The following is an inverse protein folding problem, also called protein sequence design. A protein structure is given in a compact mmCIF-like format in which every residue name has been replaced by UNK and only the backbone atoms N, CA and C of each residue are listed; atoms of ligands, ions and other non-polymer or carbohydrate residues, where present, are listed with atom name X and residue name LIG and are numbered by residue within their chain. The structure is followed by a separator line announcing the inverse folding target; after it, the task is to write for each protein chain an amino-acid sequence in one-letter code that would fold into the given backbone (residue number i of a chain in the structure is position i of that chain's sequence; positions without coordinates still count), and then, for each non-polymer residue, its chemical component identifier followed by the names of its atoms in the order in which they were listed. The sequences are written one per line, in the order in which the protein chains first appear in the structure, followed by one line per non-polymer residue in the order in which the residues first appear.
data_IF_467048668462
#
_entry.id   IF_467048668462
#
_cell.length_a   1.000
_cell.length_b   1.000
_cell.length_c   1.000
_cell.angle_alpha   90.00
_cell.angle_beta   90.00
_cell.angle_gamma   90.00
#
_symmetry.space_group_name_H-M   'P 1'
#
loop_
_entity.id
_entity.type
_entity.pdbx_description
1 polymer ?
#
# COMPACT_ATOMS: atom_id res chain seq x y z
N UNK A 1 -23.81 -12.06 -2.31
CA UNK A 1 -22.98 -11.25 -2.22
C UNK A 1 -22.02 -10.46 -0.87
N UNK A 2 -20.92 -11.31 -0.41
CA UNK A 2 -20.47 -10.67 0.91
C UNK A 2 -19.99 -9.18 -0.09
N UNK A 3 -20.44 -8.27 0.47
CA UNK A 3 -20.34 -6.44 0.32
C UNK A 3 -18.93 -6.56 1.01
N UNK A 4 -17.64 -6.73 0.55
CA UNK A 4 -16.41 -6.41 1.04
C UNK A 4 -16.38 -4.53 1.62
N UNK A 5 -16.75 -4.92 3.05
CA UNK A 5 -16.74 -3.82 3.92
C UNK A 5 -15.09 -2.80 3.28
N UNK A 6 -14.06 -3.35 3.25
CA UNK A 6 -13.14 -2.57 3.09
C UNK A 6 -12.74 -1.93 1.65
N UNK A 7 -13.47 -2.43 0.38
CA UNK A 7 -13.37 -2.13 -0.77
C UNK A 7 -14.69 -0.86 -0.41
N UNK A 8 -15.37 -0.89 0.22
CA UNK A 8 -16.62 0.72 0.58
C UNK A 8 -15.56 1.49 1.65
N UNK A 9 -15.20 1.03 2.23
CA UNK A 9 -14.03 2.48 2.92
C UNK A 9 -13.03 2.67 2.16
N UNK A 10 -12.30 1.74 1.66
CA UNK A 10 -10.74 2.39 0.89
C UNK A 10 -11.66 3.75 -0.19
N UNK A 11 -12.87 3.75 -0.76
CA UNK A 11 -13.56 4.43 -1.64
C UNK A 11 -13.94 5.87 -1.00
N UNK A 12 -14.58 5.76 0.45
CA UNK A 12 -14.94 6.98 1.24
C UNK A 12 -14.50 7.80 2.66
N UNK A 13 -13.25 6.74 2.96
CA UNK A 13 -12.59 7.39 3.88
C UNK A 13 -10.99 7.73 3.20
N UNK A 14 -10.59 9.15 4.27
CA UNK A 14 -9.23 9.22 4.41
C UNK A 14 -8.69 8.52 4.96
N UNK A 15 -7.19 8.66 5.06
CA UNK A 15 -5.67 7.74 5.46
C UNK A 15 -5.84 7.38 6.81
N UNK A 16 -6.48 8.86 7.61
CA UNK A 16 -6.36 8.92 9.10
C UNK A 16 -7.91 8.26 9.81
N UNK A 17 -8.88 8.61 9.30
CA UNK A 17 -10.04 7.61 9.25
C UNK A 17 -10.01 6.22 9.33
N UNK A 18 -9.12 5.22 8.52
CA UNK A 18 -8.80 4.29 7.93
C UNK A 18 -7.85 3.68 8.67
N UNK A 19 -6.91 4.19 9.22
CA UNK A 19 -5.83 3.63 10.12
C UNK A 19 -6.61 3.88 11.20
N UNK A 20 -7.36 4.69 11.91
CA UNK A 20 -8.18 5.05 13.35
C UNK A 20 -8.94 3.65 13.42
N UNK A 21 -9.84 3.67 12.26
CA UNK A 21 -10.62 2.21 12.30
C UNK A 21 -9.78 0.57 12.39
N UNK A 22 -8.84 0.73 11.31
CA UNK A 22 -8.06 -0.53 11.65
C UNK A 22 -7.36 -0.41 13.19
N UNK A 23 -6.91 0.63 13.95
CA UNK A 23 -6.19 0.34 15.17
C UNK A 23 -7.09 -0.02 15.97
N UNK A 24 -8.95 0.75 16.05
CA UNK A 24 -10.22 0.63 16.98
C UNK A 24 -9.94 -1.11 16.90
N UNK A 25 -10.03 -2.28 15.25
CA UNK A 25 -10.61 -3.36 15.20
C UNK A 25 -9.10 -4.35 15.56
N UNK A 26 -7.91 -3.32 15.82
CA UNK A 26 -7.05 -4.65 16.44
C UNK A 26 -6.88 -4.79 17.64
N UNK A 27 -7.42 -3.11 18.52
CA UNK A 27 -7.35 -3.37 19.84
C UNK A 27 -8.81 -4.14 20.49
N UNK A 28 -9.56 -4.28 19.56
CA UNK A 28 -11.00 -5.12 20.31
C UNK A 28 -10.21 -6.54 19.48
N UNK A 29 -10.07 -7.03 18.74
CA UNK A 29 -9.86 -8.40 18.52
C UNK A 29 -8.46 -9.24 19.09
N UNK A 30 -8.50 -8.59 19.93
CA UNK A 30 -7.32 -9.10 21.44
C UNK A 30 -5.97 -9.73 20.69
N UNK A 31 -5.48 -9.60 19.39
CA UNK A 31 -4.47 -9.51 18.79
C UNK A 31 -3.26 -9.23 19.59
N UNK A 32 -2.13 -9.46 19.38
CA UNK A 32 -0.86 -9.27 20.61
C UNK A 32 -0.43 -7.81 19.94
N UNK A 33 0.34 -7.47 20.83
CA UNK A 33 0.46 -5.58 20.61
C UNK A 33 1.82 -6.03 19.46
N UNK A 34 2.60 -7.09 19.55
CA UNK A 34 3.72 -6.75 18.15
C UNK A 34 2.62 -6.27 16.90
N UNK A 35 1.30 -7.43 16.80
CA UNK A 35 0.82 -7.35 15.19
C UNK A 35 0.54 -5.87 15.45
N UNK A 36 0.03 -5.54 16.48
CA UNK A 36 -0.42 -4.15 16.01
C UNK A 36 0.52 -2.67 15.75
N UNK A 37 1.32 -2.67 16.86
CA UNK A 37 2.79 -2.14 16.54
C UNK A 37 3.30 -2.02 14.64
N UNK A 38 3.26 -3.63 14.73
CA UNK A 38 3.16 -3.92 12.54
C UNK A 38 2.49 -3.50 11.83
N UNK A 39 1.15 -3.57 12.01
CA UNK A 39 0.04 -3.30 11.17
C UNK A 39 0.14 -1.71 11.06
N UNK A 40 -0.28 -1.22 11.78
CA UNK A 40 -0.63 0.13 11.33
C UNK A 40 0.41 1.00 10.62
N UNK A 41 1.67 0.77 10.71
CA UNK A 41 2.14 1.23 9.84
C UNK A 41 2.87 0.70 8.71
N UNK A 42 2.46 0.34 8.55
CA UNK A 42 2.48 -0.83 7.20
C UNK A 42 1.10 -0.59 6.34
N UNK A 43 -0.18 -0.46 6.97
CA UNK A 43 -1.33 -0.04 6.31
C UNK A 43 -1.24 1.60 5.89
N UNK A 44 -0.79 2.17 6.62
CA UNK A 44 -0.29 3.63 5.91
C UNK A 44 1.07 3.65 5.24
N UNK A 45 1.37 2.96 5.13
CA UNK A 45 2.16 3.35 4.22
C UNK A 45 2.25 2.32 2.62
N UNK A 46 0.81 1.51 2.52
CA UNK A 46 0.44 1.60 1.65
C UNK A 46 -0.60 2.48 1.17
N UNK A 47 -1.27 3.43 1.92
CA UNK A 47 -2.08 3.67 1.48
C UNK A 47 -2.12 5.39 1.21
N UNK A 48 -0.69 5.72 1.82
CA UNK A 48 -0.20 7.26 1.55
C UNK A 48 -0.07 7.08 0.13
N UNK A 49 0.44 5.86 -0.68
CA UNK A 49 0.25 6.27 -2.49
C UNK A 49 -0.47 5.68 -2.82
N UNK A 50 -1.39 5.09 -2.67
CA UNK A 50 -2.61 4.42 -3.17
C UNK A 50 -3.71 5.54 -3.17
N UNK A 51 -4.03 5.93 -1.95
CA UNK A 51 -5.28 7.21 -2.31
C UNK A 51 -4.81 8.19 -2.83
N UNK A 52 -3.83 8.63 -2.86
CA UNK A 52 -3.03 10.02 -3.95
C UNK A 52 -3.38 9.54 -5.77
N UNK A 53 -3.44 8.29 -5.88
CA UNK A 53 -3.60 7.50 -6.94
C UNK A 53 -4.88 7.78 -6.98
N UNK A 54 -5.56 7.22 -6.42
CA UNK A 54 -7.37 7.41 -6.76
C UNK A 54 -7.69 8.80 -6.41
N UNK A 55 -7.48 9.37 -5.79
CA UNK A 55 -7.55 11.12 -5.78
C UNK A 55 -7.07 11.82 -7.15
N UNK A 56 -6.41 11.14 -8.19
CA UNK A 56 -5.76 11.74 -9.30
C UNK A 56 -6.42 11.08 -10.59
N UNK A 57 -7.21 9.65 -10.01
CA UNK A 57 -7.70 8.88 -11.41
C UNK A 57 -7.00 7.92 -12.02
N UNK A 58 -5.56 7.80 -10.93
CA UNK A 58 -4.31 7.18 -11.82
C UNK A 58 -4.00 5.73 -11.35
N UNK A 59 -4.99 4.83 -10.62
CA UNK A 59 -5.22 3.63 -10.43
C UNK A 59 -3.96 2.51 -11.73
N UNK A 60 -3.51 1.80 -10.81
CA UNK A 60 -3.12 0.83 -11.88
C UNK A 60 -2.99 -0.76 -11.14
N UNK A 61 -2.38 -1.48 -11.73
CA UNK A 61 -2.10 -3.24 -10.70
C UNK A 61 -0.66 -3.26 -11.20
N UNK A 62 -0.02 -4.10 -10.68
CA UNK A 62 1.21 -4.67 -10.44
C UNK A 62 1.74 -4.59 -11.92
N UNK A 63 1.06 -5.02 -13.01
CA UNK A 63 1.24 -5.13 -14.35
C UNK A 63 1.64 -4.25 -15.33
N UNK A 64 0.90 -2.57 -14.54
CA UNK A 64 0.89 -1.43 -15.03
C UNK A 64 -0.70 -1.62 -15.51
N UNK A 65 -1.33 -1.95 -15.20
CA UNK A 65 -2.49 -1.98 -16.22
C UNK A 65 -3.65 -1.14 -15.42
N UNK A 66 -3.94 -0.06 -16.26
CA UNK A 66 -4.94 0.61 -15.93
C UNK A 66 -6.66 -0.18 -14.78
N UNK A 67 -6.95 0.52 -13.66
CA UNK A 67 -7.67 0.11 -12.48
C UNK A 67 -8.35 1.25 -12.51
N UNK A 68 -10.07 0.56 -12.56
CA UNK A 68 -10.89 2.24 -12.31
C UNK A 68 -11.12 2.66 -11.06
N UNK A 69 -10.60 2.02 -10.05
CA UNK A 69 -11.51 1.58 -8.58
C UNK A 69 -10.83 1.34 -7.43
N UNK A 70 -10.25 1.65 -6.41
CA UNK A 70 -9.07 0.93 -5.37
C UNK A 70 -10.12 -0.19 -4.48
N UNK A 71 -10.13 -1.08 -5.07
CA UNK A 71 -10.92 -2.57 -3.91
C UNK A 71 -9.77 -3.03 -3.43
N UNK A 72 -10.22 -4.67 -2.39
CA UNK A 72 -9.41 -4.79 -1.45
C UNK A 72 -8.17 -5.85 -2.17
N UNK A 73 -8.91 -5.95 -3.62
CA UNK A 73 -7.64 -6.68 -4.16
C UNK A 73 -6.73 -5.75 -4.35
N UNK A 74 -7.27 -4.94 -5.57
CA UNK A 74 -5.36 -3.94 -5.54
C UNK A 74 -5.06 -3.75 -4.34
N UNK A 75 -5.64 -3.20 -3.26
CA UNK A 75 -4.83 -2.86 -1.66
C UNK A 75 -3.95 -4.41 -1.54
N UNK A 76 -4.71 -5.19 -1.47
CA UNK A 76 -3.36 -6.49 -0.83
C UNK A 76 -2.51 -7.01 -2.44
N UNK A 77 -3.01 -6.98 -3.87
CA UNK A 77 -1.40 -6.82 -4.47
C UNK A 77 -0.51 -6.05 -4.29
N UNK A 78 -1.02 -4.88 -4.22
CA UNK A 78 0.06 -3.76 -3.64
C UNK A 78 0.70 -3.99 -2.55
N UNK A 79 0.33 -4.95 -1.90
CA UNK A 79 0.30 -5.02 0.06
C UNK A 79 1.60 -6.31 -0.19
N UNK A 80 1.55 -7.18 -1.15
CA UNK A 80 3.36 -7.92 -1.52
C UNK A 80 3.97 -6.85 -1.47
N UNK A 81 5.00 -7.63 -0.49
CA UNK A 81 6.64 -6.66 -0.42
C UNK A 81 7.55 -6.73 -1.31
N UNK A 82 7.00 -7.63 -2.51
CA UNK A 82 7.86 -6.98 -3.94
C UNK A 82 7.22 -5.97 -4.58
N UNK A 83 6.15 -5.94 -4.80
CA UNK A 83 4.99 -5.13 -5.25
C UNK A 83 5.34 -4.08 -4.41
N UNK A 84 4.95 -3.65 -2.99
CA UNK A 84 5.18 -2.73 -1.98
C UNK A 84 6.17 -1.79 -2.77
N UNK A 85 7.51 -2.74 -2.73
CA UNK A 85 9.10 -1.81 -3.34
C UNK A 85 9.05 -1.51 -4.83
N UNK A 86 8.13 -2.46 -5.77
CA UNK A 86 7.98 -1.99 -7.09
C UNK A 86 7.20 -0.57 -6.84
N UNK A 87 6.08 -0.39 -6.72
CA UNK A 87 5.44 0.56 -6.19
C UNK A 87 5.99 2.33 -5.93
N UNK A 88 7.41 1.33 -4.84
CA UNK A 88 8.04 2.58 -4.27
C UNK A 88 8.59 3.24 -5.23
N UNK A 89 9.71 2.34 -6.28
CA UNK A 89 10.12 2.93 -7.16
C UNK A 89 9.64 3.39 -8.60
N UNK A 90 8.45 2.92 -8.61
CA UNK A 90 7.45 3.37 -9.89
C UNK A 90 7.52 4.89 -9.05
N UNK A 91 6.26 5.54 -8.39
CA UNK A 91 6.07 6.50 -7.49
C UNK A 91 7.63 7.42 -7.60
N UNK A 92 8.94 6.99 -7.30
CA UNK A 92 9.65 7.72 -6.95
C UNK A 92 10.29 8.33 -8.37
N UNK A 93 10.43 7.64 -9.73
CA UNK A 93 10.93 8.11 -10.73
C UNK A 93 9.88 8.86 -11.33
N UNK A 94 8.56 8.30 -11.39
CA UNK A 94 7.04 9.13 -11.64
C UNK A 94 7.39 10.84 -10.77
N UNK A 95 7.78 10.84 -9.95
CA UNK A 95 7.88 12.42 -9.06
C UNK A 95 9.21 12.99 -9.69
N UNK A 96 10.03 12.25 -9.87
CA UNK A 96 11.76 13.08 -10.85
C UNK A 96 10.89 13.75 -12.16
N UNK A 97 10.39 12.37 -12.31
CA UNK A 97 9.97 12.75 -14.35
C UNK A 97 8.45 13.85 -14.24
N UNK A 98 8.08 14.09 -12.96
CA UNK A 98 6.36 14.74 -12.85
C UNK A 98 5.41 14.01 -13.90
N UNK A 99 5.68 12.83 -13.89
CA UNK A 99 4.95 12.23 -14.96
C UNK A 99 5.00 10.48 -14.18
N UNK A 100 3.36 10.00 -14.47
CA UNK A 100 3.48 8.51 -14.05
C UNK A 100 3.29 7.28 -15.43
N UNK A 101 4.94 7.18 -15.04
CA UNK A 101 6.02 5.72 -15.62
C UNK A 101 5.07 4.40 -15.16
N UNK A 102 5.25 3.56 -16.03
CA UNK A 102 5.57 2.26 -16.23
C UNK A 102 3.71 1.83 -15.90
N UNK A 103 3.05 2.34 -16.62
CA UNK A 103 1.50 2.05 -16.35
C UNK A 103 1.30 2.12 -17.90
N UNK A 104 -0.54 2.05 -17.99
CA UNK A 104 -0.92 2.13 -19.62
C UNK A 104 -1.05 3.54 -19.87
N UNK A 105 -0.87 4.41 -18.50
CA UNK A 105 -1.50 5.71 -18.65
C UNK A 105 -0.84 6.11 -20.19
N UNK A 106 -1.08 7.41 -20.59
CA UNK A 106 -0.83 8.04 -21.49
C UNK A 106 -1.24 9.75 -21.15
N UNK A 107 -0.15 10.77 -21.27
CA UNK A 107 -0.94 12.30 -21.35
C UNK A 107 -1.99 12.36 -20.49
N UNK A 108 -1.73 12.47 -19.18
CA UNK A 108 -2.60 12.17 -18.09
C UNK A 108 -1.61 13.39 -16.99
N UNK A 109 -1.97 14.42 -16.43
CA UNK A 109 -1.60 14.87 -15.46
C UNK A 109 -1.02 14.39 -14.28
N UNK A 110 0.02 14.15 -13.63
CA UNK A 110 0.51 13.62 -12.70
C UNK A 110 1.22 14.81 -11.53
N UNK A 111 0.52 14.83 -10.13
CA UNK A 111 1.06 15.21 -9.11
C UNK A 111 1.86 14.45 -8.44
N UNK A 112 2.67 14.91 -7.98
CA UNK A 112 3.97 14.56 -7.30
C UNK A 112 2.82 14.10 -5.80
N UNK A 113 3.48 12.22 -5.46
CA UNK A 113 2.88 12.00 -4.51
C UNK A 113 4.07 11.50 -3.30
N UNK A 114 3.69 12.37 -2.23
CA UNK A 114 4.67 11.87 -1.03
C UNK A 114 4.48 10.68 -0.49
N UNK A 115 6.15 9.75 -1.04
CA UNK A 115 6.11 8.32 -0.50
C UNK A 115 6.75 8.62 0.53
N UNK A 116 7.57 9.47 1.43
CA UNK A 116 8.09 9.16 2.63
C UNK A 116 7.77 8.78 3.55
N UNK A 117 5.71 8.22 4.11
CA UNK A 117 5.99 7.03 4.90
C UNK A 117 6.05 5.57 4.15
N UNK A 118 5.76 5.37 2.84
CA UNK A 118 6.67 4.18 2.13
C UNK A 118 7.98 3.85 2.31
N UNK A 119 8.97 5.20 1.99
CA UNK A 119 9.89 4.99 2.13
C UNK A 119 10.56 4.53 3.53
N UNK A 120 10.16 5.15 4.50
CA UNK A 120 10.38 4.84 5.45
C UNK A 120 9.92 3.64 6.07
N UNK A 121 9.35 2.96 5.74
CA UNK A 121 8.64 1.66 6.21
C UNK A 121 9.47 0.75 5.44
N UNK A 122 9.69 0.48 4.47
CA UNK A 122 10.22 0.28 3.39
C UNK A 122 12.05 -0.07 4.41
N UNK A 123 12.49 1.00 4.52
CA UNK A 123 14.32 2.01 5.62
C UNK A 123 14.31 0.88 6.28
N UNK A 124 12.80 0.79 7.22
CA UNK A 124 12.54 0.33 8.55
C UNK A 124 13.02 -1.13 8.86
N UNK A 125 12.21 -1.83 7.36
CA UNK A 125 12.22 -3.14 7.23
C UNK A 125 13.48 -3.71 6.71
N UNK A 126 14.14 -2.53 6.37
CA UNK A 126 15.67 -3.30 6.19
C UNK A 126 15.52 -3.99 4.21
N UNK A 127 14.50 -2.79 3.45
CA UNK A 127 14.48 -3.24 1.83
C UNK A 127 15.58 -2.21 1.44
N UNK A 128 16.15 -2.62 0.63
CA UNK A 128 16.86 -2.44 -0.27
C UNK A 128 16.27 -0.95 -1.09
N UNK A 129 16.21 -0.08 -1.13
CA UNK A 129 15.50 0.93 -1.89
C UNK A 129 16.22 2.02 -2.38
N UNK A 130 17.39 1.66 -2.60
CA UNK A 130 19.03 2.38 -3.36
C UNK A 130 19.40 1.98 -4.67
N UNK A 131 18.73 0.40 -5.13
CA UNK A 131 18.88 0.35 -6.02
C UNK A 131 18.31 -1.13 -6.07
N UNK A 132 17.36 -0.99 -7.54
CA UNK A 132 16.01 -1.36 -8.25
C UNK A 132 16.40 -2.67 -8.15
N UNK A 133 17.82 -3.34 -9.22
CA UNK A 133 18.26 -4.65 -9.62
C UNK A 133 18.50 -5.46 -8.42
N UNK A 134 19.03 -5.14 -7.31
CA UNK A 134 18.95 -5.78 -6.19
C UNK A 134 17.43 -6.55 -5.33
N UNK A 135 17.12 -7.75 -5.50
CA UNK A 135 16.40 -8.94 -5.21
C UNK A 135 16.24 -9.50 -3.89
N UNK A 136 17.21 -9.08 -3.18
CA UNK A 136 17.25 -9.54 -1.99
C UNK A 136 16.24 -8.77 -1.17
N UNK A 137 15.72 -9.95 -0.13
CA UNK A 137 14.99 -9.59 0.81
C UNK A 137 14.53 -10.10 1.68
N UNK A 138 14.39 -10.09 2.83
CA UNK A 138 14.40 -10.63 3.86
C UNK A 138 13.15 -11.81 4.70
N UNK A 139 13.96 -13.17 4.73
CA UNK A 139 12.25 -13.61 4.77
C UNK A 139 11.44 -13.37 5.66
N UNK A 140 12.01 -13.41 6.85
CA UNK A 140 11.30 -12.49 8.05
C UNK A 140 10.34 -11.29 7.48
N UNK A 141 10.55 -10.72 7.05
CA UNK A 141 9.59 -9.28 6.41
C UNK A 141 8.40 -9.96 5.51
N UNK A 142 8.71 -11.00 4.76
CA UNK A 142 7.99 -11.86 3.85
C UNK A 142 6.64 -12.18 4.72
N UNK A 143 7.42 -12.96 5.70
CA UNK A 143 6.34 -13.68 6.76
C UNK A 143 5.44 -12.66 7.54
N UNK A 144 6.65 -11.76 7.76
CA UNK A 144 5.34 -10.42 8.40
C UNK A 144 4.60 -9.95 7.40
N UNK A 145 4.56 -9.42 6.28
CA UNK A 145 3.45 -8.99 5.57
C UNK A 145 3.06 -9.78 5.15
N UNK A 146 3.02 -11.03 5.15
CA UNK A 146 1.69 -12.57 4.86
C UNK A 146 0.54 -11.94 6.19
N UNK A 147 1.54 -12.54 7.61
CA UNK A 147 0.77 -12.56 8.76
C UNK A 147 -0.15 -11.03 8.85
N UNK A 148 0.32 -9.76 8.40
CA UNK A 148 -0.27 -8.34 8.61
C UNK A 148 -1.21 -8.73 7.37
N UNK A 149 -1.27 -9.14 6.14
CA UNK A 149 -2.48 -8.72 5.33
C UNK A 149 -3.78 -10.00 6.03
N UNK A 150 -3.11 -11.13 6.56
CA UNK A 150 -3.89 -11.83 7.38
C UNK A 150 -5.10 -11.13 8.47
N UNK A 151 -4.40 -10.54 8.83
CA UNK A 151 -4.87 -9.41 9.94
C UNK A 151 -5.58 -8.74 9.47
N UNK A 152 -5.60 -7.80 8.49
CA UNK A 152 -6.12 -7.13 7.74
C UNK A 152 -7.42 -7.59 7.25
N UNK A 153 -6.90 -8.44 6.77
CA UNK A 153 -8.48 -9.73 5.65
C UNK A 153 -9.60 -9.92 6.78
N UNK A 154 -8.91 -10.45 8.24
CA UNK A 154 -9.52 -10.78 9.02
C UNK A 154 -10.63 -9.28 9.72
N UNK A 155 -9.73 -8.75 9.80
CA UNK A 155 -10.34 -7.74 10.71
C UNK A 155 -11.50 -6.41 9.57
N UNK A 156 -11.28 -6.30 8.66
CA UNK A 156 -11.85 -5.54 7.67
C UNK A 156 -12.86 -6.28 6.52
N UNK A 157 -12.57 -7.97 6.52
CA UNK A 157 -13.68 -8.25 5.52
C UNK A 157 -15.28 -7.95 5.29
#
# INVERSE_FOLDING_TARGET
MIKDNFTNLLNNSSLEELSTLLEKEIIQSNEADFWREKTIPFFEAVLSVLLPLKEQNLLFNPEGKIVEKLDSTLFFRWSDLVCLRILYFIIKQSNEKQQLLRTGYQNKTYQIINIEKLENYLYSNRINISDEDILDFPISIYNLHIGINSIIKNLLK
#
